data_IF_916213823326
#
_entry.id   IF_916213823326
#
_cell.length_a   1.000
_cell.length_b   1.000
_cell.length_c   1.000
_cell.angle_alpha   90.00
_cell.angle_beta   90.00
_cell.angle_gamma   90.00
#
_symmetry.space_group_name_H-M   'P 1'
#
loop_
_entity.id
_entity.type
_entity.pdbx_description
1 polymer ?
#
# COMPACT_ATOMS: atom_id res chain seq x y z
N UNK A 1 52.43 -20.66 20.12
CA UNK A 1 51.67 -19.46 19.10
C UNK A 1 51.10 -20.01 17.95
N UNK A 2 49.76 -19.72 17.90
CA UNK A 2 49.22 -18.70 17.20
C UNK A 2 47.65 -18.51 17.90
N UNK A 3 47.29 -17.30 18.04
CA UNK A 3 46.01 -17.13 17.97
C UNK A 3 45.21 -16.77 17.13
N UNK A 4 44.31 -18.17 17.39
CA UNK A 4 42.73 -18.19 16.70
C UNK A 4 41.79 -17.04 16.75
N UNK A 5 41.39 -16.20 15.96
CA UNK A 5 40.35 -14.69 16.02
C UNK A 5 39.31 -15.27 16.42
N UNK A 6 38.72 -14.70 17.66
CA UNK A 6 37.38 -14.69 17.53
C UNK A 6 36.37 -14.10 16.85
N UNK A 7 35.76 -14.62 15.55
CA UNK A 7 34.69 -14.00 15.07
C UNK A 7 32.88 -14.88 15.37
N UNK A 8 32.91 -13.51 16.40
CA UNK A 8 31.34 -13.49 16.78
C UNK A 8 30.46 -12.71 15.72
N UNK A 9 29.56 -13.81 14.66
CA UNK A 9 29.00 -13.20 14.21
C UNK A 9 27.72 -13.03 14.68
N UNK A 10 27.33 -11.68 14.76
CA UNK A 10 26.26 -11.55 15.05
C UNK A 10 24.90 -11.46 14.06
N UNK A 11 24.42 -12.27 14.32
CA UNK A 11 22.99 -11.95 13.18
C UNK A 11 21.74 -11.35 13.29
N UNK A 12 21.81 -10.33 13.35
CA UNK A 12 20.81 -9.15 13.65
C UNK A 12 19.84 -9.69 12.88
N UNK A 13 19.01 -10.32 14.01
CA UNK A 13 17.28 -10.37 13.59
C UNK A 13 16.81 -9.15 13.22
N UNK A 14 16.62 -8.54 11.74
CA UNK A 14 15.13 -7.63 11.40
C UNK A 14 14.06 -8.56 11.94
N UNK A 15 13.44 -8.20 13.28
CA UNK A 15 12.64 -7.64 13.68
C UNK A 15 11.63 -6.74 13.04
N UNK A 16 10.87 -6.93 11.85
CA UNK A 16 10.21 -6.19 11.14
C UNK A 16 8.55 -5.75 12.38
N UNK A 17 8.44 -4.58 12.88
CA UNK A 17 7.54 -3.98 13.56
C UNK A 17 6.07 -4.47 12.62
N UNK A 18 5.54 -5.72 13.28
CA UNK A 18 3.94 -5.64 12.85
C UNK A 18 3.12 -4.56 13.71
N UNK A 19 2.74 -3.78 12.52
CA UNK A 19 2.15 -2.34 12.55
C UNK A 19 0.94 -3.37 13.18
N UNK A 20 0.57 -3.10 14.55
CA UNK A 20 -0.85 -3.25 15.01
C UNK A 20 -1.34 -2.40 15.95
N UNK A 21 -2.14 -1.79 15.22
CA UNK A 21 -3.27 -0.30 15.58
C UNK A 21 -4.38 -0.51 15.39
N UNK A 22 -5.18 -0.44 16.29
CA UNK A 22 -6.45 -0.57 15.70
C UNK A 22 -7.75 0.62 16.68
N UNK A 23 -8.09 0.86 16.05
CA UNK A 23 -9.52 1.57 16.34
C UNK A 23 -9.49 3.39 16.67
N UNK A 24 -7.90 3.50 16.61
CA UNK A 24 -8.01 5.21 16.55
C UNK A 24 -7.19 5.60 15.33
N UNK A 25 -7.67 4.88 14.37
CA UNK A 25 -5.93 4.55 13.61
C UNK A 25 -6.00 5.02 12.01
N UNK A 26 -7.45 4.84 11.71
CA UNK A 26 -7.95 4.99 10.20
C UNK A 26 -7.28 6.42 9.75
N UNK A 27 -7.43 7.34 10.55
CA UNK A 27 -6.35 8.48 9.96
C UNK A 27 -5.07 8.48 9.92
N UNK A 28 -4.42 7.83 10.87
CA UNK A 28 -3.08 7.54 10.82
C UNK A 28 -2.59 6.69 9.68
N UNK A 29 -3.46 5.72 9.66
CA UNK A 29 -3.44 4.18 8.43
C UNK A 29 -3.59 5.30 6.94
N UNK A 30 -4.87 5.99 7.11
CA UNK A 30 -5.01 6.57 5.82
C UNK A 30 -3.72 7.67 5.58
N UNK A 31 -3.03 8.72 6.58
CA UNK A 31 -2.43 9.59 6.08
C UNK A 31 -0.98 8.61 5.62
N UNK A 32 -0.99 7.29 6.49
CA UNK A 32 0.78 6.68 5.64
C UNK A 32 0.71 5.58 4.95
N UNK A 33 -1.51 5.49 4.11
CA UNK A 33 -1.18 4.89 2.89
C UNK A 33 -0.90 5.95 1.57
N UNK A 34 -1.68 7.21 2.06
CA UNK A 34 -1.64 8.45 1.17
C UNK A 34 0.50 8.85 0.89
N UNK A 35 0.86 8.68 1.91
CA UNK A 35 2.28 8.98 1.87
C UNK A 35 2.75 8.02 0.94
N UNK A 36 2.34 6.77 1.76
CA UNK A 36 3.35 5.48 0.83
C UNK A 36 3.44 5.74 -0.64
N UNK A 37 1.71 5.45 -0.97
CA UNK A 37 1.09 5.64 -2.47
C UNK A 37 1.48 6.70 -3.25
N UNK A 38 1.48 7.65 -2.80
CA UNK A 38 1.71 8.88 -3.57
C UNK A 38 3.10 9.74 -3.59
N UNK A 39 3.92 8.94 -3.16
CA UNK A 39 5.48 9.41 -3.31
C UNK A 39 6.19 8.53 -4.45
N UNK A 40 5.80 7.88 -4.86
CA UNK A 40 5.55 7.41 -5.97
C UNK A 40 5.09 7.79 -7.47
N UNK A 41 4.17 8.74 -6.97
CA UNK A 41 2.84 8.71 -8.11
C UNK A 41 2.91 10.52 -8.49
N UNK A 42 3.13 10.28 -10.13
CA UNK A 42 3.57 11.79 -10.63
C UNK A 42 2.32 12.69 -11.48
N UNK A 43 1.39 11.77 -11.18
CA UNK A 43 -0.06 12.43 -11.90
C UNK A 43 -0.78 12.63 -11.24
N UNK A 44 -1.71 13.45 -11.59
CA UNK A 44 -2.78 14.58 -10.17
C UNK A 44 -4.41 13.22 -10.60
N UNK A 45 -4.38 12.49 -11.43
CA UNK A 45 -5.15 11.61 -11.87
C UNK A 45 -5.15 10.65 -11.13
N UNK A 46 -3.94 9.64 -11.11
CA UNK A 46 -3.64 8.51 -9.85
C UNK A 46 -3.25 8.81 -8.65
N UNK A 47 -3.21 10.21 -8.31
CA UNK A 47 -3.17 10.49 -7.02
C UNK A 47 -4.54 11.08 -6.80
N UNK A 48 -5.42 11.32 -7.29
CA UNK A 48 -7.12 10.96 -6.88
C UNK A 48 -7.41 9.89 -6.43
N UNK A 49 -7.23 8.57 -7.38
CA UNK A 49 -7.57 7.47 -7.45
C UNK A 49 -6.99 7.02 -6.28
N UNK A 50 -5.43 7.17 -5.52
CA UNK A 50 -4.86 6.55 -4.81
C UNK A 50 -5.70 7.37 -3.12
N UNK A 51 -6.02 8.37 -3.59
CA UNK A 51 -6.47 8.90 -1.74
C UNK A 51 -7.81 8.36 -2.26
N UNK A 52 -8.76 8.43 -2.98
CA UNK A 52 -9.63 8.07 -2.70
C UNK A 52 -9.76 6.20 -2.39
N UNK A 53 -8.73 5.41 -3.00
CA UNK A 53 -8.94 3.90 -2.64
C UNK A 53 -8.00 4.06 -1.03
N UNK A 54 -7.24 4.79 -0.09
CA UNK A 54 -6.97 5.21 0.97
C UNK A 54 -8.61 5.28 1.82
N UNK A 55 -9.36 5.99 1.59
CA UNK A 55 -10.48 6.75 1.83
C UNK A 55 -11.49 5.61 2.41
N UNK A 56 -11.28 5.05 1.08
CA UNK A 56 -12.51 4.05 1.29
C UNK A 56 -12.35 2.57 1.93
N UNK A 57 -10.41 2.13 2.26
CA UNK A 57 -10.20 1.43 2.97
C UNK A 57 -10.19 1.44 4.18
N UNK A 58 -9.90 2.82 4.67
CA UNK A 58 -9.48 2.95 6.00
C UNK A 58 -10.31 4.10 6.96
N UNK A 59 -11.15 4.60 6.31
CA UNK A 59 -12.26 5.96 6.38
C UNK A 59 -13.48 5.34 6.33
N UNK A 60 -13.77 4.38 5.29
CA UNK A 60 -15.10 4.32 4.77
C UNK A 60 -15.27 2.78 5.02
N UNK A 61 -14.68 1.93 5.52
CA UNK A 61 -14.04 0.10 4.99
C UNK A 61 -15.53 -0.48 6.37
N UNK A 62 -15.99 0.26 6.67
CA UNK A 62 -17.45 -0.62 7.39
C UNK A 62 -18.50 -1.09 6.95
N UNK A 63 -18.44 -0.40 5.63
CA UNK A 63 -19.97 -0.53 4.59
C UNK A 63 -18.92 -1.39 3.23
N UNK A 64 -17.89 -1.02 3.02
CA UNK A 64 -17.08 -1.45 1.69
C UNK A 64 -17.34 -2.97 1.93
N UNK A 65 -17.94 -3.62 0.19
CA UNK A 65 -18.12 -4.92 0.15
C UNK A 65 -16.82 -5.35 -0.30
N UNK A 66 -16.99 -6.75 -0.03
CA UNK A 66 -15.14 -7.52 -0.57
C UNK A 66 -14.79 -7.78 -1.47
N UNK A 67 -15.67 -7.22 -2.84
CA UNK A 67 -15.17 -7.01 -4.22
C UNK A 67 -14.48 -5.75 -4.34
N UNK A 68 -15.01 -4.69 -3.39
CA UNK A 68 -14.70 -2.81 -3.59
C UNK A 68 -13.40 -3.12 -2.80
N UNK A 69 -13.49 -3.76 -1.43
CA UNK A 69 -11.72 -3.92 -0.88
C UNK A 69 -10.73 -4.66 -1.89
N UNK A 70 -10.96 -5.44 -2.69
CA UNK A 70 -9.92 -6.11 -3.67
C UNK A 70 -9.73 -5.32 -4.85
N UNK A 71 -10.69 -4.75 -5.15
CA UNK A 71 -10.71 -2.84 -6.23
C UNK A 71 -9.68 -2.30 -5.90
N UNK A 72 -9.41 -1.62 -4.69
CA UNK A 72 -8.90 -0.77 -3.57
C UNK A 72 -7.93 -1.13 -3.52
N UNK A 73 -7.65 -2.46 -3.00
CA UNK A 73 -5.93 -2.87 -2.91
C UNK A 73 -5.26 -3.17 -4.05
N UNK A 74 -5.94 -3.14 -5.59
CA UNK A 74 -5.71 -3.70 -6.73
C UNK A 74 -4.75 -2.16 -7.04
N UNK A 75 -5.82 -1.07 -6.80
CA UNK A 75 -5.47 0.26 -7.22
C UNK A 75 -4.35 0.43 -6.45
N UNK A 76 -4.17 0.35 -5.03
CA UNK A 76 -2.80 1.38 -4.17
C UNK A 76 -1.63 0.58 -4.55
N UNK A 77 -1.73 -1.07 -5.11
CA UNK A 77 -0.41 -1.67 -5.47
C UNK A 77 -0.06 -1.57 -7.15
N UNK A 78 -0.61 -0.82 -7.91
CA UNK A 78 -0.62 -0.94 -9.33
C UNK A 78 -0.74 0.28 -9.79
N UNK A 79 -0.94 1.45 -8.99
CA UNK A 79 -1.22 2.99 -9.91
C UNK A 79 0.35 3.21 -9.48
N UNK A 80 1.22 3.61 -8.19
CA UNK A 80 2.11 4.31 -7.47
C UNK A 80 3.52 3.74 -9.13
N UNK A 81 3.89 4.70 -9.53
CA UNK A 81 5.04 4.69 -10.87
C UNK A 81 4.23 5.40 -11.84
N UNK A 82 2.96 4.81 -12.07
CA UNK A 82 2.00 5.22 -13.22
C UNK A 82 1.41 6.63 -13.67
N UNK A 83 3.06 7.02 -14.85
CA UNK A 83 2.64 8.79 -15.36
C UNK A 83 1.37 8.84 -16.28
N UNK A 84 1.03 7.89 -17.26
CA UNK A 84 0.55 8.14 -18.44
C UNK A 84 -1.39 7.39 -17.88
N UNK A 85 -2.29 8.77 -18.27
CA UNK A 85 -3.44 8.12 -18.04
C UNK A 85 -4.18 7.43 -18.83
N UNK A 86 -4.30 7.05 -19.64
CA UNK A 86 -4.19 5.79 -20.63
C UNK A 86 -3.86 4.63 -20.19
N UNK A 87 -2.95 4.30 -19.35
CA UNK A 87 -1.86 3.18 -18.18
C UNK A 87 -3.19 3.27 -17.24
N UNK A 88 -3.28 4.50 -16.38
CA UNK A 88 -4.05 4.64 -15.21
C UNK A 88 -5.67 4.08 -15.76
N UNK A 89 -6.40 4.19 -17.48
CA UNK A 89 -7.40 3.50 -17.38
C UNK A 89 -7.49 2.07 -17.63
N UNK A 90 -5.96 1.85 -18.11
CA UNK A 90 -6.03 0.09 -18.17
C UNK A 90 -6.16 -0.51 -16.81
N UNK A 91 -5.14 0.15 -15.78
CA UNK A 91 -5.23 -0.48 -14.64
C UNK A 91 -6.58 -0.80 -13.90
N UNK A 92 -7.22 0.73 -13.92
CA UNK A 92 -8.31 0.58 -13.31
C UNK A 92 -9.56 -0.73 -13.69
N UNK A 93 -9.57 -0.65 -15.27
CA UNK A 93 -10.30 -1.32 -15.45
C UNK A 93 -9.43 -3.08 -15.50
N UNK A 94 -8.43 -3.60 -15.21
CA UNK A 94 -7.87 -4.76 -14.60
C UNK A 94 -8.02 -4.99 -13.11
N UNK A 95 -8.00 -4.37 -12.15
CA UNK A 95 -8.37 -4.06 -11.12
C UNK A 95 -9.91 -4.23 -10.85
N UNK A 96 -11.17 -3.52 -11.79
CA UNK A 96 -12.15 -3.76 -11.39
C UNK A 96 -12.49 -5.47 -11.36
N UNK A 97 -12.01 -5.91 -13.10
CA UNK A 97 -12.14 -7.24 -12.87
C UNK A 97 -11.47 -8.18 -12.00
N UNK A 98 -10.91 -7.74 -11.25
CA UNK A 98 -9.83 -8.54 -10.40
C UNK A 98 -10.80 -8.52 -8.48
N UNK A 99 -11.91 -7.26 -8.60
CA UNK A 99 -12.69 -7.36 -7.47
C UNK A 99 -13.94 -8.06 -7.56
N UNK A 100 -14.09 -8.75 -8.92
CA UNK A 100 -15.26 -9.39 -9.58
C UNK A 100 -15.38 -10.96 -8.92
N UNK A 101 -13.81 -11.44 -9.42
CA UNK A 101 -13.64 -12.55 -8.98
C UNK A 101 -13.26 -12.58 -7.19
#
# INVERSE_FOLDING_TARGET
MPRTVRSIASVVALTMPAAAFALTDGYAQYDECVLLSLRDSWNPAAARMIRQSCDALYLNNAMLLPRERRYHECVLQSLPGVRDNVAIREILTICSRRGEM
#
